data_IF_942927058669
#
_entry.id   IF_942927058669
#
_cell.length_a   1.000
_cell.length_b   1.000
_cell.length_c   1.000
_cell.angle_alpha   90.00
_cell.angle_beta   90.00
_cell.angle_gamma   90.00
#
_symmetry.space_group_name_H-M   'P 1'
#
loop_
_entity.id
_entity.type
_entity.pdbx_description
1 polymer ?
#
# COMPACT_ATOMS: atom_id res chain seq x y z
N UNK A 1 -5.40 -60.17 32.28
CA UNK A 1 -4.85 -59.26 32.52
C UNK A 1 -5.64 -58.14 33.39
N UNK A 2 -5.29 -57.94 34.76
CA UNK A 2 -6.11 -56.78 35.05
C UNK A 2 -5.45 -55.20 34.99
N UNK A 3 -6.02 -54.82 34.45
CA UNK A 3 -5.19 -53.19 34.58
C UNK A 3 -5.51 -52.80 36.02
N UNK A 4 -4.43 -51.68 36.42
CA UNK A 4 -4.35 -51.15 37.44
C UNK A 4 -5.16 -49.77 37.55
N UNK A 5 -6.50 -50.25 37.28
CA UNK A 5 -7.46 -49.11 37.91
C UNK A 5 -7.44 -48.63 39.38
N UNK A 6 -6.78 -47.24 39.66
CA UNK A 6 -7.41 -46.93 41.18
C UNK A 6 -8.28 -45.99 41.44
N UNK A 7 -9.30 -46.75 42.05
CA UNK A 7 -10.07 -46.01 42.04
C UNK A 7 -10.44 -45.20 43.23
N UNK A 8 -10.85 -43.75 42.89
CA UNK A 8 -10.49 -43.11 44.15
C UNK A 8 -9.29 -41.75 44.67
N UNK A 9 -8.34 -41.70 43.72
CA UNK A 9 -7.65 -40.89 44.03
C UNK A 9 -8.36 -39.56 43.37
N UNK A 10 -7.58 -38.70 44.37
CA UNK A 10 -7.75 -37.64 44.01
C UNK A 10 -7.17 -37.03 43.24
N UNK A 11 -7.75 -36.13 42.12
CA UNK A 11 -6.67 -35.50 40.81
C UNK A 11 -6.28 -34.77 41.33
N UNK A 12 -4.50 -35.28 41.05
CA UNK A 12 -3.55 -34.60 41.31
C UNK A 12 -3.47 -33.28 40.82
N UNK A 13 -3.41 -32.19 41.66
CA UNK A 13 -2.75 -30.70 40.46
C UNK A 13 -1.98 -30.83 40.05
N UNK A 14 -2.14 -30.88 38.56
CA UNK A 14 -0.92 -30.74 37.61
C UNK A 14 -0.55 -29.28 37.45
N UNK A 15 0.63 -28.73 37.31
CA UNK A 15 1.19 -27.48 37.34
C UNK A 15 1.09 -27.23 35.92
N UNK A 16 -0.12 -26.60 35.64
CA UNK A 16 0.03 -25.77 33.71
C UNK A 16 1.31 -25.10 33.57
N UNK A 17 2.68 -25.92 33.30
CA UNK A 17 3.31 -25.00 32.52
C UNK A 17 3.19 -24.51 30.84
N UNK A 18 3.27 -23.36 31.09
CA UNK A 18 3.10 -22.45 30.05
C UNK A 18 4.55 -22.58 29.53
N UNK A 19 4.30 -23.15 27.66
CA UNK A 19 5.61 -23.01 27.14
C UNK A 19 6.02 -21.55 26.76
N UNK A 20 7.61 -21.75 26.95
CA UNK A 20 8.01 -20.71 25.87
C UNK A 20 7.76 -19.22 26.65
N UNK A 21 6.69 -18.81 27.88
CA UNK A 21 6.61 -18.34 28.70
C UNK A 21 7.43 -16.91 28.48
N UNK A 22 8.18 -16.20 28.52
CA UNK A 22 9.51 -15.32 28.59
C UNK A 22 9.14 -14.89 26.89
N UNK A 23 8.97 -15.33 26.13
CA UNK A 23 8.89 -15.25 24.61
C UNK A 23 7.78 -14.62 24.25
N UNK A 24 5.99 -15.58 24.81
CA UNK A 24 5.15 -14.61 24.46
C UNK A 24 4.89 -13.52 25.49
N UNK A 25 5.27 -13.65 26.43
CA UNK A 25 5.29 -11.83 27.53
C UNK A 25 5.88 -10.93 26.17
N UNK A 26 7.27 -11.23 25.57
CA UNK A 26 7.85 -10.37 24.91
C UNK A 26 6.84 -9.80 23.56
N UNK A 27 6.07 -11.44 23.09
CA UNK A 27 5.72 -11.16 21.97
C UNK A 27 4.31 -10.13 22.39
N UNK A 28 3.99 -9.72 23.73
CA UNK A 28 2.44 -9.38 23.99
C UNK A 28 3.33 -7.65 24.85
N UNK A 29 4.24 -7.40 24.86
CA UNK A 29 5.28 -6.13 25.37
C UNK A 29 4.74 -5.73 24.11
N UNK A 30 5.28 -6.41 22.50
CA UNK A 30 5.35 -5.60 21.57
C UNK A 30 4.43 -5.40 21.04
N UNK A 31 3.01 -6.28 21.17
CA UNK A 31 1.98 -5.89 20.45
C UNK A 31 1.31 -4.22 20.85
N UNK A 32 1.80 -4.45 22.57
CA UNK A 32 1.25 -3.15 23.31
C UNK A 32 2.28 -2.41 22.79
N UNK A 33 3.58 -2.17 22.71
CA UNK A 33 4.33 -1.00 21.71
C UNK A 33 4.10 -0.44 20.64
N UNK A 34 3.92 -1.54 19.83
CA UNK A 34 3.54 -1.21 18.68
C UNK A 34 1.77 -0.73 17.93
N UNK A 35 1.41 0.19 18.26
CA UNK A 35 -0.02 0.49 18.22
C UNK A 35 -0.93 0.02 16.57
N UNK A 36 0.21 0.11 15.28
CA UNK A 36 0.03 -0.15 14.30
C UNK A 36 0.15 -1.83 13.72
N UNK A 37 0.63 -2.50 14.83
CA UNK A 37 0.83 -4.01 14.56
C UNK A 37 0.13 -4.65 15.20
N UNK A 38 0.12 -6.10 14.84
CA UNK A 38 -0.50 -6.74 15.90
C UNK A 38 0.65 -8.34 15.50
N UNK A 39 0.88 -8.52 16.99
CA UNK A 39 2.35 -9.11 17.03
C UNK A 39 2.01 -10.57 17.81
N UNK A 40 2.34 -11.52 17.19
CA UNK A 40 2.03 -12.91 17.78
C UNK A 40 3.56 -13.82 17.97
N UNK A 41 3.17 -14.56 18.98
CA UNK A 41 4.48 -15.98 19.02
C UNK A 41 3.54 -17.44 18.28
N UNK A 42 4.36 -18.08 17.79
CA UNK A 42 4.39 -19.24 17.44
C UNK A 42 4.92 -19.79 17.56
N UNK A 43 4.50 -21.44 18.87
CA UNK A 43 4.95 -22.07 19.43
C UNK A 43 5.57 -23.26 18.08
N UNK A 44 4.68 -23.19 17.03
CA UNK A 44 5.27 -24.71 16.19
C UNK A 44 6.53 -24.04 15.41
N UNK A 45 6.63 -23.16 15.21
CA UNK A 45 8.59 -22.48 14.40
C UNK A 45 8.89 -22.22 15.18
N UNK A 46 8.62 -21.50 16.77
CA UNK A 46 9.46 -20.32 17.70
C UNK A 46 9.82 -19.62 17.06
N UNK A 47 9.11 -18.73 16.29
CA UNK A 47 9.21 -17.33 15.47
C UNK A 47 8.20 -16.51 16.53
N UNK A 48 8.10 -15.15 15.88
CA UNK A 48 7.51 -14.11 16.10
C UNK A 48 7.30 -13.67 14.56
N UNK A 49 6.16 -13.26 15.14
CA UNK A 49 5.21 -12.94 13.81
C UNK A 49 5.01 -11.29 14.05
N UNK A 50 4.79 -10.52 13.16
CA UNK A 50 3.83 -9.47 13.27
C UNK A 50 3.33 -8.86 12.09
N UNK A 51 1.88 -8.60 11.87
CA UNK A 51 1.03 -8.35 10.60
C UNK A 51 0.74 -6.62 10.77
N UNK A 52 1.30 -6.10 9.77
CA UNK A 52 0.60 -4.43 9.61
C UNK A 52 -1.15 -4.31 9.62
N UNK A 53 -1.50 -3.48 10.53
CA UNK A 53 -3.03 -2.84 10.31
C UNK A 53 -3.53 -1.64 9.73
N UNK A 54 -2.54 -1.20 9.36
CA UNK A 54 -2.71 0.11 8.26
C UNK A 54 -3.28 -0.36 6.72
N UNK A 55 -4.32 0.30 6.41
CA UNK A 55 -4.62 0.28 5.24
C UNK A 55 -3.74 0.00 3.89
N UNK A 56 -3.61 -0.57 3.24
CA UNK A 56 -3.03 -0.81 2.11
C UNK A 56 -2.96 -1.78 1.15
N UNK A 57 -2.83 -1.87 -0.19
CA UNK A 57 -2.74 -2.28 -1.44
C UNK A 57 -2.14 -4.43 -0.76
N UNK A 58 -1.82 -4.20 0.10
CA UNK A 58 -0.92 -5.25 0.21
C UNK A 58 -0.85 -5.16 1.58
N UNK A 59 -0.66 -7.02 2.30
CA UNK A 59 -1.05 -7.35 3.72
C UNK A 59 0.39 -6.71 3.42
N UNK A 60 1.16 -6.40 4.88
CA UNK A 60 2.77 -6.68 4.97
C UNK A 60 2.69 -7.48 6.08
N UNK A 61 3.56 -9.31 6.48
CA UNK A 61 3.84 -9.54 7.43
C UNK A 61 4.91 -9.96 7.47
N UNK A 62 5.77 -9.97 8.25
CA UNK A 62 6.91 -10.15 8.73
C UNK A 62 7.43 -10.94 9.90
N UNK A 63 8.43 -11.83 9.96
CA UNK A 63 8.60 -13.34 10.98
C UNK A 63 10.24 -12.84 11.13
N UNK A 64 10.81 -12.95 12.81
CA UNK A 64 11.82 -13.30 13.05
C UNK A 64 11.80 -14.15 14.20
N UNK A 65 12.63 -15.04 14.39
CA UNK A 65 13.30 -16.22 14.88
C UNK A 65 13.74 -15.57 16.92
N UNK A 66 13.89 -13.98 16.63
CA UNK A 66 14.08 -13.00 18.08
C UNK A 66 13.04 -11.79 18.02
N UNK A 67 12.95 -10.85 19.22
CA UNK A 67 11.88 -9.90 19.06
C UNK A 67 12.30 -8.92 18.57
N UNK A 68 14.30 -8.22 18.84
CA UNK A 68 14.86 -7.39 18.13
C UNK A 68 14.70 -7.91 16.58
N UNK A 69 15.05 -8.99 16.39
CA UNK A 69 14.96 -8.43 14.77
C UNK A 69 13.53 -8.66 14.02
N UNK A 70 12.69 -9.02 15.02
CA UNK A 70 11.46 -8.82 14.60
C UNK A 70 11.25 -7.34 14.15
N UNK A 71 11.23 -6.11 15.15
CA UNK A 71 11.53 -4.72 15.77
C UNK A 71 11.94 -4.24 14.31
N UNK A 72 13.56 -4.59 14.48
CA UNK A 72 14.07 -4.42 13.43
C UNK A 72 13.47 -4.15 11.81
N UNK A 73 12.65 -5.55 11.85
CA UNK A 73 11.82 -5.78 10.42
C UNK A 73 10.28 -4.98 10.22
N UNK A 74 9.89 -4.91 11.70
CA UNK A 74 8.46 -3.79 11.46
C UNK A 74 9.36 -2.08 11.22
N UNK A 75 10.71 -1.63 11.70
CA UNK A 75 10.43 -0.62 11.40
C UNK A 75 10.99 -0.17 9.76
N UNK A 76 11.33 -1.53 9.35
CA UNK A 76 12.02 -1.32 8.12
C UNK A 76 10.83 -1.25 7.61
N UNK A 77 9.87 -1.99 7.38
CA UNK A 77 8.46 -1.80 6.81
C UNK A 77 7.66 -0.49 6.67
N UNK A 78 7.61 0.18 8.34
CA UNK A 78 7.17 1.32 8.31
C UNK A 78 7.77 2.42 7.59
N UNK A 79 9.19 2.16 7.20
CA UNK A 79 10.07 2.99 6.41
C UNK A 79 9.72 2.73 5.18
N UNK A 80 9.62 1.93 4.38
CA UNK A 80 8.93 1.44 3.14
C UNK A 80 7.79 1.86 2.86
N UNK A 81 6.61 1.81 3.54
CA UNK A 81 5.37 2.44 3.86
C UNK A 81 5.64 4.22 3.54
N UNK A 82 6.31 4.76 4.47
CA UNK A 82 6.19 5.99 4.26
C UNK A 82 6.86 6.77 2.88
N UNK A 83 7.73 6.14 2.63
CA UNK A 83 8.12 6.46 1.21
C UNK A 83 7.23 5.92 -0.24
N UNK A 84 6.52 5.17 -0.17
CA UNK A 84 5.17 4.80 -0.43
C UNK A 84 3.88 5.96 -0.88
N UNK A 85 3.91 6.67 0.49
CA UNK A 85 2.74 7.34 0.54
C UNK A 85 2.98 8.62 -0.12
N UNK A 86 4.27 8.91 -0.33
CA UNK A 86 4.67 10.14 -1.02
C UNK A 86 4.32 10.30 -2.49
N UNK A 87 3.25 10.81 -2.66
CA UNK A 87 2.77 10.93 -4.23
C UNK A 87 4.51 11.43 -5.28
N UNK A 88 4.15 11.22 -6.11
CA UNK A 88 5.64 11.47 -6.91
C UNK A 88 4.75 13.16 -6.74
N UNK A 89 6.08 14.00 -6.54
CA UNK A 89 5.48 15.32 -6.73
C UNK A 89 5.69 16.27 -8.00
N UNK A 90 4.60 15.60 -8.81
CA UNK A 90 4.08 16.58 -10.40
C UNK A 90 5.49 15.73 -11.11
N UNK A 91 4.41 14.55 -11.52
CA UNK A 91 4.57 14.70 -13.18
C UNK A 91 4.10 15.62 -13.80
N UNK A 92 4.72 16.90 -14.13
CA UNK A 92 4.14 17.67 -14.87
C UNK A 92 4.00 16.60 -15.87
N UNK A 93 2.43 17.11 -16.36
CA UNK A 93 1.29 16.52 -16.92
C UNK A 93 1.83 17.71 -18.31
N UNK A 94 2.64 17.34 -18.93
CA UNK A 94 3.10 17.41 -20.65
C UNK A 94 1.29 18.05 -21.30
N UNK A 95 0.89 18.89 -20.94
CA UNK A 95 0.11 19.37 -21.79
C UNK A 95 0.81 20.45 -22.45
N UNK A 96 1.74 19.67 -23.46
CA UNK A 96 1.93 19.92 -24.94
C UNK A 96 0.53 20.16 -25.61
N UNK A 97 -0.28 21.15 -25.50
CA UNK A 97 -1.19 21.76 -26.34
C UNK A 97 -0.07 22.57 -27.59
N UNK A 98 -0.63 22.21 -28.83
CA UNK A 98 0.76 22.44 -29.55
C UNK A 98 1.04 23.51 -30.33
N UNK A 99 2.25 23.79 -30.51
CA UNK A 99 2.80 24.93 -31.58
C UNK A 99 1.65 25.67 -32.13
N UNK A 100 1.29 27.10 -31.74
CA UNK A 100 0.41 27.77 -32.94
C UNK A 100 0.79 28.90 -32.63
N UNK A 101 1.25 29.62 -33.84
CA UNK A 101 1.26 31.18 -34.21
C UNK A 101 2.12 31.55 -33.70
N UNK A 102 3.41 31.62 -34.32
CA UNK A 102 4.20 32.57 -34.41
C UNK A 102 4.09 33.50 -35.56
N UNK A 103 3.87 34.74 -35.03
CA UNK A 103 3.72 36.22 -35.52
C UNK A 103 4.23 36.34 -37.18
N UNK A 104 3.15 37.05 -37.94
CA UNK A 104 3.48 37.38 -39.14
C UNK A 104 3.04 39.20 -38.88
N UNK A 105 3.61 39.69 -38.68
CA UNK A 105 3.43 41.61 -38.96
C UNK A 105 3.32 42.09 -40.24
N UNK A 106 2.35 42.75 -40.72
CA UNK A 106 1.82 43.27 -41.63
C UNK A 106 2.40 42.81 -43.13
N UNK A 107 1.60 43.01 -43.86
CA UNK A 107 1.63 43.25 -45.49
C UNK A 107 0.49 44.55 -46.23
N UNK A 108 0.03 45.97 -46.06
CA UNK A 108 -0.49 46.67 -46.97
C UNK A 108 -1.77 46.52 -47.44
N UNK A 109 -2.75 46.94 -47.19
CA UNK A 109 -3.48 47.56 -47.95
C UNK A 109 -3.32 47.48 -49.52
N UNK A 110 -4.28 47.26 -50.29
CA UNK A 110 -4.94 47.17 -51.31
C UNK A 110 -6.67 47.38 -51.62
N UNK A 111 -7.57 48.40 -52.03
CA UNK A 111 -8.40 48.49 -52.87
C UNK A 111 -9.37 47.53 -52.99
N UNK A 112 -10.42 48.55 -52.74
CA UNK A 112 -11.85 47.49 -52.97
C UNK A 112 -12.39 48.12 -54.93
N UNK A 113 -13.04 46.86 -55.06
CA UNK A 113 -13.11 46.60 -56.71
C UNK A 113 -14.86 45.83 -56.86
N UNK A 114 -15.73 46.84 -56.81
CA UNK A 114 -16.82 46.82 -57.04
C UNK A 114 -17.57 45.51 -58.46
N UNK A 115 -18.73 44.85 -57.47
CA UNK A 115 -19.73 44.92 -58.37
C UNK A 115 -20.04 45.14 -59.20
N UNK A 116 -20.70 44.31 -60.56
CA UNK A 116 -21.93 44.70 -61.21
C UNK A 116 -21.79 43.17 -62.38
N UNK A 117 -22.94 42.13 -62.07
CA UNK A 117 -23.80 42.15 -63.14
C UNK A 117 -23.71 42.15 -64.15
N UNK A 118 -23.86 40.95 -65.14
CA UNK A 118 -25.22 40.18 -65.29
C UNK A 118 -25.06 39.21 -65.68
N UNK A 119 -25.53 38.21 -66.14
CA UNK A 119 -27.25 37.39 -66.50
C UNK A 119 -26.61 37.21 -68.55
N UNK A 120 -28.10 36.66 -68.80
CA UNK A 120 -28.26 34.75 -68.23
C UNK A 120 -28.29 33.41 -69.43
N UNK A 121 -28.47 32.77 -69.01
CA UNK A 121 -29.31 31.78 -70.24
C UNK A 121 -28.39 30.15 -70.09
N UNK A 122 -29.15 29.36 -70.72
CA UNK A 122 -30.11 28.77 -70.75
C UNK A 122 -30.89 27.46 -70.55
N UNK A 123 -31.80 27.06 -70.77
CA UNK A 123 -32.54 25.82 -70.36
C UNK A 123 -32.46 25.03 -71.60
N UNK A 124 -32.06 23.22 -71.29
CA UNK A 124 -32.93 22.80 -72.24
C UNK A 124 -32.69 21.21 -71.35
N UNK A 125 -34.16 20.26 -71.17
CA UNK A 125 -34.31 19.94 -71.27
C UNK A 125 -34.43 18.22 -71.07
#
# INVERSE_FOLDING_TARGET
>A
MTGRHRDGQPYASVYQRVWDGPARAEAERLDQTWADWTVLYSLGKRSFYAVASWDGPQVVVVEDATSEGLEERMQEAEMVRMLQTTPPRGEEKRLSAEPSDRDTPGTRDRGPARRRRSSPGGRAA
#
